data_IF_149073370573
#
_entry.id   IF_149073370573
#
_cell.length_a   1.000
_cell.length_b   1.000
_cell.length_c   1.000
_cell.angle_alpha   90.00
_cell.angle_beta   90.00
_cell.angle_gamma   90.00
#
_symmetry.space_group_name_H-M   'P 1'
#
loop_
_entity.id
_entity.type
_entity.pdbx_description
1 polymer ?
#
# COMPACT_ATOMS: atom_id res chain seq x y z
N UNK A 1 54.96 22.50 6.20
CA UNK A 1 53.57 22.47 5.82
C UNK A 1 52.85 21.53 5.68
N UNK A 2 52.16 20.94 6.77
CA UNK A 2 51.52 19.90 6.69
C UNK A 2 50.42 19.91 6.35
N UNK A 3 49.67 19.26 5.21
CA UNK A 3 47.98 19.49 4.59
C UNK A 3 47.18 18.69 5.79
N UNK A 4 46.66 18.71 6.79
CA UNK A 4 45.55 18.37 7.42
C UNK A 4 43.96 18.15 7.09
N UNK A 5 44.20 16.91 6.54
CA UNK A 5 42.79 16.37 5.31
C UNK A 5 41.64 16.39 6.62
N UNK A 6 41.34 17.16 6.79
CA UNK A 6 39.79 17.02 7.33
C UNK A 6 38.55 16.07 7.20
N UNK A 7 38.65 14.94 7.67
CA UNK A 7 37.74 13.74 7.31
C UNK A 7 36.66 14.27 7.57
N UNK A 8 35.32 15.20 6.69
CA UNK A 8 33.87 15.01 7.14
C UNK A 8 33.14 13.94 7.16
N UNK A 9 32.84 13.60 9.09
CA UNK A 9 32.11 12.69 9.52
C UNK A 9 30.81 12.91 8.99
N UNK A 10 30.18 12.28 8.17
CA UNK A 10 28.65 12.60 7.90
C UNK A 10 28.18 11.66 8.55
N UNK A 11 27.35 12.55 9.49
CA UNK A 11 26.38 12.05 10.59
C UNK A 11 25.42 10.59 9.66
N UNK A 12 25.42 9.23 10.43
CA UNK A 12 25.00 8.52 9.77
C UNK A 12 23.82 8.38 10.62
N UNK A 13 22.94 9.36 9.62
CA UNK A 13 21.04 9.29 9.86
C UNK A 13 20.65 8.05 9.67
N UNK A 14 20.44 7.58 10.88
CA UNK A 14 19.81 6.51 11.08
C UNK A 14 18.48 5.89 10.07
N UNK A 15 17.97 5.20 9.77
CA UNK A 15 16.64 4.96 8.61
C UNK A 15 15.51 5.59 9.50
N UNK A 16 14.75 6.74 8.97
CA UNK A 16 13.85 7.86 9.31
C UNK A 16 13.06 6.33 8.68
N UNK A 17 11.99 6.58 10.16
CA UNK A 17 10.64 6.34 10.01
C UNK A 17 9.93 6.71 8.78
N UNK A 18 8.77 5.54 8.33
CA UNK A 18 7.73 6.14 7.20
C UNK A 18 7.07 7.44 7.71
N UNK A 19 6.52 7.22 9.03
CA UNK A 19 5.35 8.33 9.35
C UNK A 19 6.76 9.71 9.48
N UNK A 20 7.89 9.41 10.01
CA UNK A 20 8.69 11.13 10.16
C UNK A 20 8.78 11.40 8.64
N UNK A 21 8.99 10.64 7.88
CA UNK A 21 9.04 11.09 6.55
C UNK A 21 8.24 11.48 5.73
N UNK A 22 6.76 10.83 6.00
CA UNK A 22 5.37 11.81 5.74
C UNK A 22 5.65 12.99 6.21
N UNK A 23 5.60 13.26 7.79
CA UNK A 23 5.48 14.25 8.56
C UNK A 23 6.89 15.53 7.99
N UNK A 24 7.98 15.20 7.76
CA UNK A 24 8.98 16.29 6.93
C UNK A 24 8.31 16.46 5.34
N UNK A 25 7.56 15.68 4.76
CA UNK A 25 6.75 15.54 3.29
C UNK A 25 5.47 16.78 2.93
N UNK A 26 5.01 16.52 4.48
CA UNK A 26 3.52 17.49 4.67
C UNK A 26 4.21 19.12 5.10
N UNK A 27 5.01 19.11 5.89
CA UNK A 27 5.37 20.27 5.96
C UNK A 27 6.59 20.86 5.20
N UNK A 28 6.86 20.12 4.35
CA UNK A 28 7.71 20.61 3.34
C UNK A 28 6.46 21.67 2.26
N UNK A 29 5.47 20.95 2.33
CA UNK A 29 4.31 21.42 0.69
C UNK A 29 3.70 22.55 1.60
N UNK A 30 3.69 22.60 2.93
CA UNK A 30 2.47 23.61 3.44
C UNK A 30 3.75 25.22 3.65
N UNK A 31 5.16 24.53 3.62
CA UNK A 31 5.94 25.91 3.99
C UNK A 31 6.27 26.80 2.97
N UNK A 32 6.08 26.10 1.93
CA UNK A 32 6.37 27.40 0.30
C UNK A 32 7.69 27.41 0.37
N UNK A 33 8.72 26.78 0.52
CA UNK A 33 10.03 26.94 0.26
C UNK A 33 10.32 26.12 -0.97
N UNK A 34 11.33 26.23 -1.59
CA UNK A 34 11.90 25.79 -2.52
C UNK A 34 12.50 24.93 -2.03
N UNK A 35 12.91 23.28 -3.05
CA UNK A 35 13.41 22.19 -2.70
C UNK A 35 14.27 22.43 -2.18
N UNK A 36 15.18 23.21 -2.34
CA UNK A 36 16.92 23.33 -1.78
C UNK A 36 17.08 24.16 -0.75
N UNK A 37 15.92 25.30 -0.64
CA UNK A 37 15.79 25.77 0.43
C UNK A 37 15.57 24.89 1.90
N UNK A 38 14.58 24.20 1.53
CA UNK A 38 14.02 23.16 2.65
C UNK A 38 15.04 22.08 3.10
N UNK A 39 16.07 21.60 2.06
CA UNK A 39 16.75 20.72 2.77
C UNK A 39 18.10 21.40 3.48
N UNK A 40 18.56 22.76 2.55
CA UNK A 40 19.63 23.27 3.40
C UNK A 40 19.01 23.50 4.83
N UNK A 41 17.91 24.17 4.85
CA UNK A 41 17.31 24.29 6.25
C UNK A 41 17.05 23.36 7.47
N UNK A 42 16.62 21.54 6.97
CA UNK A 42 16.96 20.57 7.43
C UNK A 42 17.90 19.90 7.92
N UNK A 43 19.12 20.37 6.72
CA UNK A 43 20.30 19.40 6.77
C UNK A 43 20.30 17.91 5.63
N UNK A 44 19.07 18.11 5.21
CA UNK A 44 18.53 17.16 4.00
C UNK A 44 18.96 17.41 2.77
N UNK A 45 19.30 15.97 2.24
CA UNK A 45 19.81 15.66 0.68
C UNK A 45 18.58 16.13 -0.09
N UNK A 46 18.60 17.08 -1.13
CA UNK A 46 18.03 17.22 -2.43
C UNK A 46 17.33 15.87 -2.70
N UNK A 47 17.91 14.90 -3.14
CA UNK A 47 17.70 13.99 -4.06
C UNK A 47 17.12 12.77 -3.03
N UNK A 48 17.28 13.36 -1.60
CA UNK A 48 16.41 11.94 -0.46
C UNK A 48 14.75 12.95 -0.61
N UNK A 49 14.89 14.12 -0.40
CA UNK A 49 13.41 14.65 -0.29
C UNK A 49 12.87 14.43 -1.61
N UNK A 50 13.26 14.27 -2.94
CA UNK A 50 12.73 14.08 -4.19
C UNK A 50 12.24 12.73 -4.44
N UNK A 51 13.20 11.87 -3.71
CA UNK A 51 12.51 10.25 -4.07
C UNK A 51 11.58 9.95 -3.36
N UNK A 52 11.51 10.80 -1.95
CA UNK A 52 10.37 10.73 -0.78
C UNK A 52 9.25 10.97 -1.70
N UNK A 53 9.30 12.47 -2.29
CA UNK A 53 7.54 13.01 -2.56
C UNK A 53 7.20 12.48 -4.01
N UNK A 54 8.46 11.83 -5.09
CA UNK A 54 7.66 11.11 -6.13
C UNK A 54 6.85 9.68 -5.68
N UNK A 55 7.64 9.33 -4.34
CA UNK A 55 6.93 7.96 -4.11
C UNK A 55 5.50 8.13 -2.83
N UNK A 56 5.48 9.16 -2.62
CA UNK A 56 4.42 9.74 -1.79
C UNK A 56 3.33 9.84 -2.39
N UNK A 57 3.80 10.91 -3.70
CA UNK A 57 2.64 10.85 -4.95
C UNK A 57 1.78 9.46 -5.53
N UNK A 58 3.02 8.68 -6.23
CA UNK A 58 2.31 7.30 -6.50
C UNK A 58 1.82 6.59 -5.65
N UNK A 59 2.19 6.33 -4.21
CA UNK A 59 1.25 5.54 -3.55
C UNK A 59 -0.50 6.32 -3.26
N UNK A 60 -0.21 7.57 -3.68
CA UNK A 60 -2.29 8.12 -3.54
C UNK A 60 -2.57 7.57 -4.64
N UNK A 61 -2.24 7.41 -5.74
CA UNK A 61 -2.83 6.76 -6.91
C UNK A 61 -2.69 5.24 -7.36
N UNK A 62 -2.14 4.66 -6.76
CA UNK A 62 -2.04 2.99 -6.65
C UNK A 62 -2.34 2.63 -5.33
N UNK A 63 -3.64 1.83 -5.10
CA UNK A 63 -3.78 1.11 -3.50
C UNK A 63 -3.16 -0.24 -4.17
N UNK A 64 -2.75 -0.70 -2.48
CA UNK A 64 -2.49 -1.42 -2.93
C UNK A 64 -2.94 -2.72 -3.66
N UNK A 65 -1.82 -3.49 -4.55
CA UNK A 65 -2.62 -4.56 -5.88
C UNK A 65 -3.13 -6.00 -4.85
N UNK A 66 -3.35 -6.31 -3.80
CA UNK A 66 -3.52 -6.93 -2.92
C UNK A 66 -4.70 -6.79 -1.91
N UNK A 67 -5.89 -6.72 -2.02
CA UNK A 67 -7.04 -6.77 -1.29
C UNK A 67 -7.00 -7.75 0.05
N UNK A 68 -7.28 -7.74 0.83
CA UNK A 68 -7.61 -9.07 2.52
C UNK A 68 -8.68 -9.38 1.99
N UNK A 69 -8.97 -10.60 1.49
CA UNK A 69 -10.36 -11.40 1.67
C UNK A 69 -10.63 -12.14 3.13
N UNK A 70 -11.71 -11.74 3.99
CA UNK A 70 -12.21 -12.41 4.77
C UNK A 70 -13.23 -13.10 4.32
N UNK A 71 -12.84 -14.52 4.46
CA UNK A 71 -13.41 -15.94 3.95
C UNK A 71 -14.41 -15.59 5.66
N UNK A 72 -15.81 -15.75 5.39
CA UNK A 72 -16.65 -16.38 6.26
C UNK A 72 -16.97 -17.47 6.72
N UNK A 73 -16.33 -18.13 7.99
CA UNK A 73 -16.65 -19.07 8.52
C UNK A 73 -18.34 -19.18 8.11
N UNK A 74 -19.10 -19.67 7.31
CA UNK A 74 -20.12 -20.08 7.72
C UNK A 74 -20.21 -21.62 8.04
N UNK A 75 -21.22 -21.83 9.04
CA UNK A 75 -21.11 -23.28 9.12
C UNK A 75 -21.36 -23.99 8.11
N UNK A 76 -20.85 -25.21 7.86
CA UNK A 76 -21.25 -25.92 5.98
C UNK A 76 -22.66 -27.16 6.48
N UNK A 77 -23.39 -26.64 7.58
CA UNK A 77 -24.39 -27.62 7.38
C UNK A 77 -25.53 -27.20 6.34
N UNK A 78 -25.11 -27.40 4.74
CA UNK A 78 -25.96 -27.21 4.03
C UNK A 78 -27.00 -28.25 3.69
N UNK A 79 -27.96 -28.59 4.13
CA UNK A 79 -28.40 -29.67 3.77
C UNK A 79 -29.06 -29.78 2.50
N UNK A 80 -29.05 -31.40 1.97
CA UNK A 80 -29.17 -31.63 0.71
C UNK A 80 -30.77 -30.96 0.64
N UNK A 81 -30.96 -30.27 -0.94
CA UNK A 81 -32.20 -29.91 -1.23
C UNK A 81 -32.88 -30.74 -1.98
N UNK A 82 -32.44 -30.92 -3.09
CA UNK A 82 -33.16 -32.00 -3.92
C UNK A 82 -31.32 -32.87 -4.64
N UNK A 83 -31.64 -34.19 -5.02
CA UNK A 83 -30.85 -34.66 -6.22
C UNK A 83 -31.90 -34.85 -7.84
N UNK A 84 -31.24 -34.70 -9.02
CA UNK A 84 -31.59 -34.76 -9.83
C UNK A 84 -30.52 -35.61 -11.11
N UNK A 85 -30.67 -36.73 -11.69
CA UNK A 85 -29.58 -37.65 -12.30
C UNK A 85 -28.56 -37.22 -12.07
N UNK A 86 -28.08 -37.38 -10.84
CA UNK A 86 -26.63 -37.22 -10.50
C UNK A 86 -26.16 -36.08 -9.66
N UNK A 87 -26.95 -35.00 -9.60
CA UNK A 87 -26.83 -33.59 -9.66
C UNK A 87 -26.96 -33.51 -8.12
N UNK A 88 -26.61 -33.00 -6.93
CA UNK A 88 -27.43 -32.72 -5.63
C UNK A 88 -27.03 -31.07 -5.72
N UNK A 89 -28.26 -30.92 -5.36
CA UNK A 89 -28.77 -29.18 -5.18
C UNK A 89 -28.56 -29.10 -3.40
N UNK A 90 -28.00 -27.89 -2.88
CA UNK A 90 -27.97 -27.79 -1.19
C UNK A 90 -28.90 -26.37 -0.98
N UNK A 91 -29.32 -26.14 -1.99
CA UNK A 91 -30.22 -24.94 -2.25
C UNK A 91 -31.36 -24.77 -3.01
N UNK A 92 -32.49 -24.10 -2.54
CA UNK A 92 -33.74 -24.17 -3.81
C UNK A 92 -33.28 -23.43 -5.06
N UNK A 93 -33.38 -23.78 -5.89
CA UNK A 93 -33.32 -23.00 -7.63
C UNK A 93 -35.07 -23.09 -8.02
N UNK A 94 -34.87 -22.51 -8.74
CA UNK A 94 -36.21 -22.32 -10.18
C UNK A 94 -35.85 -23.10 -10.81
N UNK A 95 -37.00 -22.71 -11.80
CA UNK A 95 -37.10 -24.13 -12.57
C UNK A 95 -36.59 -23.70 -14.02
N UNK A 96 -36.52 -22.32 -14.35
CA UNK A 96 -35.79 -22.18 -15.39
C UNK A 96 -34.08 -21.45 -15.26
N UNK A 97 -33.45 -21.73 -14.11
CA UNK A 97 -32.02 -21.37 -13.65
C UNK A 97 -31.83 -23.22 -14.34
N UNK A 98 -32.34 -24.38 -13.57
CA UNK A 98 -32.04 -25.64 -13.95
C UNK A 98 -32.33 -25.88 -15.58
N UNK A 99 -33.51 -25.30 -15.87
CA UNK A 99 -33.51 -25.63 -17.67
C UNK A 99 -31.79 -25.30 -18.22
N UNK A 100 -31.82 -24.11 -17.95
CA UNK A 100 -30.18 -23.67 -18.39
C UNK A 100 -29.43 -24.48 -18.29
N UNK A 101 -29.07 -24.90 -17.25
CA UNK A 101 -27.80 -25.67 -16.42
C UNK A 101 -27.65 -27.46 -17.19
N UNK A 102 -29.29 -27.92 -16.96
CA UNK A 102 -29.00 -29.27 -17.63
C UNK A 102 -30.07 -29.45 -18.90
N UNK A 103 -30.67 -28.54 -19.02
CA UNK A 103 -31.67 -29.15 -20.13
C UNK A 103 -31.27 -28.65 -21.76
#
# INVERSE_FOLDING_TARGET
MEHQTTATIRPHHGRRSNQEVTEIINEYEASGFTLHEYCDYKGLNPDTLQSWLHRHRTKENNPPSFAMVTLKDEPMDQDLFAEYKGFKFYQPLSAEFIKTVIG
#
